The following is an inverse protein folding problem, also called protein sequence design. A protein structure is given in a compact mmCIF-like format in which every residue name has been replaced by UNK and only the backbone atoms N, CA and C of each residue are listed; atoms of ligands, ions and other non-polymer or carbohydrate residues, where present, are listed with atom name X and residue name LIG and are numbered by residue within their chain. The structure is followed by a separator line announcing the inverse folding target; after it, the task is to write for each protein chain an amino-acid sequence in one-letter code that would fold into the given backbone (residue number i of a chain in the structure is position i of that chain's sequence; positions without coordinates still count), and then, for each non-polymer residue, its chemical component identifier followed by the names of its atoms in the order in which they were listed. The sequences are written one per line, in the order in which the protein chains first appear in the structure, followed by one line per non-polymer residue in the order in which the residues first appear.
data_IF_837603140743
#
_entry.id   IF_837603140743
#
_cell.length_a   1.000
_cell.length_b   1.000
_cell.length_c   1.000
_cell.angle_alpha   90.00
_cell.angle_beta   90.00
_cell.angle_gamma   90.00
#
_symmetry.space_group_name_H-M   'P 1'
#
loop_
_entity.id
_entity.type
_entity.pdbx_description
1 polymer ?
#
# COMPACT_ATOMS: atom_id res chain seq x y z
N UNK A 1 -16.65 13.27 -11.98
CA UNK A 1 -16.23 12.79 -13.19
C UNK A 1 -17.27 12.63 -13.90
N UNK A 2 -18.35 11.51 -13.37
CA UNK A 2 -19.65 10.84 -14.25
C UNK A 2 -20.34 11.67 -14.56
N UNK A 3 -20.46 13.06 -13.79
CA UNK A 3 -21.24 14.16 -14.52
C UNK A 3 -21.00 14.97 -15.80
N UNK A 4 -19.64 14.88 -15.64
CA UNK A 4 -18.88 15.35 -17.19
C UNK A 4 -18.51 14.29 -17.67
N UNK A 5 -18.41 13.12 -17.74
CA UNK A 5 -18.68 11.87 -18.46
C UNK A 5 -19.68 11.94 -19.24
N UNK A 6 -20.88 12.00 -18.86
CA UNK A 6 -22.02 12.02 -19.02
C UNK A 6 -22.13 13.31 -20.23
N UNK A 7 -21.53 14.67 -19.56
CA UNK A 7 -21.77 15.49 -21.05
C UNK A 7 -20.89 15.49 -22.36
N UNK A 8 -20.32 14.33 -21.97
CA UNK A 8 -19.07 13.67 -23.36
C UNK A 8 -19.51 12.98 -23.71
N UNK A 9 -20.47 12.27 -23.40
CA UNK A 9 -21.31 10.86 -24.32
C UNK A 9 -20.06 9.54 -23.80
N UNK A 10 -19.67 9.75 -22.76
CA UNK A 10 -18.44 8.51 -22.30
C UNK A 10 -19.53 7.84 -21.29
N UNK A 11 -18.94 6.56 -21.41
CA UNK A 11 -19.95 5.49 -20.44
C UNK A 11 -19.05 5.83 -18.77
N UNK A 12 -20.09 5.18 -17.47
CA UNK A 12 -19.39 6.18 -16.58
C UNK A 12 -18.32 5.38 -16.21
N UNK A 13 -17.58 5.82 -15.01
CA UNK A 13 -15.91 4.90 -14.76
C UNK A 13 -16.75 4.14 -13.66
N UNK A 14 -15.84 2.47 -14.33
CA UNK A 14 -16.22 1.78 -13.51
C UNK A 14 -15.83 2.00 -12.07
N UNK A 15 -16.52 2.03 -10.78
CA UNK A 15 -16.19 1.97 -9.63
C UNK A 15 -15.44 1.03 -9.06
N UNK A 16 -15.03 -0.41 -9.52
CA UNK A 16 -14.06 -1.37 -9.69
C UNK A 16 -12.41 -0.77 -9.78
N UNK A 17 -12.62 0.00 -9.80
CA UNK A 17 -10.95 0.88 -10.88
C UNK A 17 -11.09 2.04 -9.93
N UNK A 18 -11.87 2.30 -8.89
CA UNK A 18 -11.48 3.26 -8.07
C UNK A 18 -11.03 3.43 -6.57
N UNK A 19 -10.27 3.45 -6.29
CA UNK A 19 -9.82 3.18 -4.49
C UNK A 19 -10.58 4.27 -3.49
N UNK A 20 -11.31 3.93 -3.07
CA UNK A 20 -11.73 4.57 -2.05
C UNK A 20 -10.79 4.64 -1.00
N UNK A 21 -9.85 5.92 -0.74
CA UNK A 21 -8.85 6.02 0.53
C UNK A 21 -9.42 6.54 1.77
N UNK A 22 -10.46 7.00 1.96
CA UNK A 22 -11.43 7.37 3.26
C UNK A 22 -11.96 6.11 3.46
N UNK A 23 -12.46 5.06 2.77
CA UNK A 23 -12.60 4.01 3.29
C UNK A 23 -12.02 2.95 4.12
N UNK A 24 -10.68 2.91 3.48
CA UNK A 24 -9.25 2.01 3.73
C UNK A 24 -9.37 3.02 5.39
N UNK A 25 -8.71 4.42 5.18
CA UNK A 25 -8.58 4.95 6.69
C UNK A 25 -9.54 4.72 7.85
N UNK A 26 -10.80 4.43 7.24
CA UNK A 26 -11.60 4.30 8.54
C UNK A 26 -12.23 3.04 8.70
N UNK A 27 -11.19 1.90 7.71
CA UNK A 27 -11.15 0.41 8.35
C UNK A 27 -9.99 0.45 9.27
N UNK A 28 -8.93 0.91 9.07
CA UNK A 28 -7.56 1.51 9.99
C UNK A 28 -7.63 2.30 10.82
N UNK A 29 -8.27 2.89 11.23
CA UNK A 29 -8.41 3.79 12.48
C UNK A 29 -9.89 4.18 12.76
N UNK A 30 -10.77 3.55 12.84
CA UNK A 30 -12.16 3.08 14.05
C UNK A 30 -12.39 4.31 14.70
N UNK A 31 -12.73 5.07 14.90
CA UNK A 31 -13.10 6.30 15.94
C UNK A 31 -11.73 7.61 15.71
N UNK A 32 -11.09 7.61 14.51
CA UNK A 32 -9.77 8.62 14.57
C UNK A 32 -10.61 9.63 13.38
N UNK A 33 -10.50 11.10 13.72
CA UNK A 33 -10.80 12.21 12.23
C UNK A 33 -10.04 11.21 11.23
N UNK A 34 -10.89 11.11 10.18
CA UNK A 34 -9.76 10.70 8.55
C UNK A 34 -9.65 11.84 7.87
N UNK A 35 -9.71 12.97 8.12
CA UNK A 35 -9.13 13.94 7.20
C UNK A 35 -7.52 13.79 6.80
N UNK A 36 -7.56 14.16 5.40
CA UNK A 36 -5.80 14.28 5.08
C UNK A 36 -4.64 14.92 5.78
N UNK A 37 -4.92 16.43 6.54
CA UNK A 37 -4.00 16.49 7.34
C UNK A 37 -3.76 15.89 8.84
N UNK A 38 -5.32 14.93 9.19
CA UNK A 38 -5.01 14.21 10.53
C UNK A 38 -4.01 12.96 10.04
N UNK A 39 -4.41 12.34 8.91
CA UNK A 39 -3.64 11.17 8.75
C UNK A 39 -2.36 11.78 7.99
N UNK A 40 -2.16 13.02 7.41
CA UNK A 40 -0.52 13.05 7.49
C UNK A 40 0.38 13.12 8.82
N UNK A 41 -0.86 13.93 9.74
CA UNK A 41 0.01 14.43 11.37
C UNK A 41 0.50 12.69 11.70
N UNK A 42 -0.54 11.77 11.57
CA UNK A 42 -0.32 10.65 12.14
C UNK A 42 0.72 9.88 11.38
N UNK A 43 0.79 10.17 10.41
CA UNK A 43 2.12 9.23 9.85
C UNK A 43 3.47 10.18 9.49
N UNK A 44 3.61 11.07 10.12
CA UNK A 44 4.64 11.89 10.53
C UNK A 44 4.89 12.64 8.63
N UNK A 45 3.74 12.48 7.82
CA UNK A 45 3.61 13.65 6.27
C UNK A 45 3.82 14.81 6.70
N UNK A 46 5.35 15.66 6.12
CA UNK A 46 5.26 17.27 6.06
C UNK A 46 4.08 17.38 5.20
N UNK A 47 3.06 18.29 6.07
CA UNK A 47 2.30 19.09 4.92
C UNK A 47 2.90 21.01 5.37
N UNK A 48 4.23 21.23 5.77
CA UNK A 48 3.90 22.59 5.63
C UNK A 48 4.03 23.16 4.26
N UNK A 49 4.69 22.63 3.20
CA UNK A 49 3.94 23.55 1.97
C UNK A 49 2.51 23.48 1.23
N UNK A 50 1.93 23.16 2.05
CA UNK A 50 0.40 23.22 1.70
C UNK A 50 0.15 24.74 2.31
N UNK A 51 0.31 25.49 1.57
CA UNK A 51 -0.30 27.24 1.91
C UNK A 51 -1.39 27.63 0.91
N UNK A 52 -1.64 26.89 -0.02
CA UNK A 52 -2.98 26.61 -0.64
C UNK A 52 -2.97 25.23 -1.31
N UNK A 53 -4.50 25.13 -0.86
CA UNK A 53 -4.87 23.69 -1.08
C UNK A 53 -5.13 23.36 -2.58
N UNK A 54 -3.94 22.97 -2.90
CA UNK A 54 -3.74 22.25 -4.42
C UNK A 54 -4.00 20.92 -4.92
N UNK A 55 -4.91 20.79 -6.13
CA UNK A 55 -5.19 19.27 -6.04
C UNK A 55 -3.80 18.97 -6.40
N UNK A 56 -2.91 19.55 -7.12
CA UNK A 56 -1.27 18.82 -7.12
C UNK A 56 -0.89 18.14 -6.20
N UNK A 57 -0.83 19.07 -4.75
CA UNK A 57 -0.06 19.05 -3.79
C UNK A 57 -0.66 17.62 -2.69
N UNK A 58 -1.92 18.05 -2.88
CA UNK A 58 -3.49 17.00 -2.08
C UNK A 58 -2.93 15.94 -2.51
N UNK A 59 -3.04 15.66 -4.14
CA UNK A 59 -2.62 13.85 -4.65
C UNK A 59 -1.39 13.45 -4.24
N UNK A 60 -0.07 14.36 -4.05
CA UNK A 60 1.14 13.93 -3.45
C UNK A 60 0.89 13.34 -2.21
N UNK A 61 0.39 14.10 -1.33
CA UNK A 61 0.49 13.80 0.18
C UNK A 61 -0.57 12.86 0.45
N UNK A 62 -1.95 12.30 -0.83
CA UNK A 62 -2.20 11.07 -0.79
C UNK A 62 -1.83 10.20 -1.26
N UNK A 63 -0.76 10.00 -1.61
CA UNK A 63 -0.39 9.00 -2.29
C UNK A 63 0.82 8.58 -1.78
N UNK A 64 1.46 9.36 -0.56
CA UNK A 64 1.92 9.01 0.49
C UNK A 64 1.41 8.25 1.66
N UNK A 65 0.08 8.87 1.96
CA UNK A 65 -0.84 8.60 3.02
C UNK A 65 -1.45 7.03 2.55
N UNK A 66 -1.41 6.61 1.43
CA UNK A 66 -2.36 5.91 0.77
C UNK A 66 -0.95 4.61 0.84
N UNK A 67 0.19 4.56 0.67
CA UNK A 67 0.90 3.53 1.00
C UNK A 67 1.63 3.49 2.48
N UNK A 68 1.12 4.63 3.43
CA UNK A 68 1.57 3.91 4.90
C UNK A 68 -0.02 3.08 5.35
N UNK A 69 -1.41 3.85 4.56
CA UNK A 69 -2.88 3.09 5.02
C UNK A 69 -2.24 1.61 4.62
N UNK A 70 -1.75 1.14 3.50
CA UNK A 70 -1.51 -0.51 3.02
C UNK A 70 0.06 -0.69 3.67
N UNK A 71 1.00 0.00 4.61
CA UNK A 71 1.78 -0.92 5.65
C UNK A 71 2.95 -1.06 4.45
N UNK A 72 3.27 -0.17 3.09
CA UNK A 72 4.61 -0.51 2.46
C UNK A 72 5.55 0.05 2.87
N UNK A 73 5.97 0.49 3.44
CA UNK A 73 7.34 0.96 4.12
C UNK A 73 8.18 0.30 4.85
N UNK A 74 7.42 -0.53 5.15
CA UNK A 74 8.19 -2.41 5.92
C UNK A 74 7.87 -3.32 5.30
N UNK A 75 8.82 -3.93 4.56
CA UNK A 75 8.53 -5.67 4.22
C UNK A 75 8.05 -5.88 5.63
N UNK A 76 7.30 -6.96 5.15
CA UNK A 76 6.52 -7.79 6.23
C UNK A 76 7.26 -8.93 6.67
N UNK A 77 7.61 -9.04 7.90
CA UNK A 77 8.49 -9.96 8.59
C UNK A 77 7.60 -10.91 8.26
N UNK A 78 7.82 -12.27 7.95
CA UNK A 78 6.67 -13.47 7.76
C UNK A 78 7.41 -14.28 9.25
N UNK A 79 6.98 -14.19 10.42
CA UNK A 79 7.56 -14.91 11.07
C UNK A 79 6.79 -16.45 10.94
N UNK A 80 7.22 -16.93 9.82
CA UNK A 80 6.35 -18.66 10.27
C UNK A 80 6.56 -19.68 11.49
N UNK A 81 6.00 -19.88 12.52
CA UNK A 81 6.49 -20.28 13.58
C UNK A 81 6.66 -22.17 13.35
N UNK A 82 7.12 -22.42 12.72
CA UNK A 82 7.19 -23.87 12.00
C UNK A 82 7.46 -24.56 13.38
N UNK A 83 6.49 -25.33 14.20
CA UNK A 83 6.45 -26.37 15.30
C UNK A 83 7.00 -27.30 14.65
N UNK A 84 8.07 -27.01 15.28
CA UNK A 84 9.27 -28.28 15.19
C UNK A 84 8.98 -29.17 15.93
N UNK A 85 8.50 -30.19 16.25
CA UNK A 85 8.56 -31.57 16.75
C UNK A 85 9.72 -31.96 17.23
N UNK A 86 10.15 -31.39 18.21
CA UNK A 86 11.40 -32.00 19.07
C UNK A 86 11.18 -33.18 19.61
N UNK A 87 11.61 -34.25 18.27
CA UNK A 87 12.11 -35.72 18.97
C UNK A 87 13.32 -35.80 19.11
N UNK A 88 14.35 -35.96 20.44
CA UNK A 88 15.31 -35.86 20.74
C UNK A 88 16.66 -36.52 20.07
N UNK A 89 17.08 -35.33 19.46
CA UNK A 89 18.63 -35.62 19.43
C UNK A 89 19.19 -34.24 18.86
N UNK A 90 20.04 -33.80 19.21
CA UNK A 90 20.68 -32.24 18.94
C UNK A 90 21.34 -32.40 17.90
N UNK A 91 20.90 -31.82 16.64
CA UNK A 91 21.16 -31.37 15.04
C UNK A 91 20.07 -30.12 14.80
N UNK A 92 21.74 -29.06 14.77
CA UNK A 92 20.68 -27.85 14.19
C UNK A 92 20.85 -27.73 12.92
N UNK A 93 19.92 -28.93 11.85
CA UNK A 93 19.94 -28.25 10.94
C UNK A 93 19.83 -27.30 10.11
N UNK A 94 20.77 -27.06 9.00
CA UNK A 94 20.64 -26.08 8.45
C UNK A 94 19.69 -25.35 7.06
N UNK A 95 19.11 -24.26 7.35
CA UNK A 95 17.39 -24.46 7.03
C UNK A 95 18.55 -23.86 5.11
N UNK A 96 18.10 -24.63 4.44
CA UNK A 96 18.13 -24.69 3.05
C UNK A 96 16.90 -24.26 1.99
N UNK A 97 17.34 -23.05 2.24
CA UNK A 97 16.23 -21.65 1.41
C UNK A 97 16.86 -21.80 -0.19
N UNK A 98 16.24 -23.19 -0.51
CA UNK A 98 15.77 -22.93 -2.37
C UNK A 98 14.90 -21.78 -2.78
N UNK A 99 15.19 -20.70 -3.38
CA UNK A 99 15.00 -19.96 -3.97
C UNK A 99 14.81 -20.53 -5.50
N UNK A 100 13.40 -20.48 -5.67
CA UNK A 100 12.72 -21.57 -7.20
C UNK A 100 12.88 -20.67 -8.18
N UNK A 101 14.19 -21.20 -9.11
CA UNK A 101 14.52 -20.38 -10.45
C UNK A 101 12.88 -19.83 -10.83
N UNK A 102 13.05 -18.92 -11.15
CA UNK A 102 11.92 -17.80 -12.17
C UNK A 102 11.95 -18.58 -13.85
N UNK A 103 10.41 -18.90 -13.87
CA UNK A 103 10.22 -19.47 -14.78
C UNK A 103 10.05 -18.99 -16.34
N UNK A 104 10.27 -18.15 -16.01
CA UNK A 104 10.46 -16.97 -17.51
C UNK A 104 11.59 -16.18 -17.62
N UNK A 105 12.81 -16.04 -18.04
CA UNK A 105 13.62 -14.94 -17.86
C UNK A 105 13.32 -13.82 -18.06
N UNK A 106 13.55 -12.37 -18.08
CA UNK A 106 13.51 -11.12 -17.81
C UNK A 106 13.36 -10.32 -19.27
N UNK A 107 12.98 -9.92 -20.30
CA UNK A 107 13.05 -9.33 -21.38
C UNK A 107 14.63 -8.63 -21.48
N UNK A 108 15.17 -8.51 -21.84
CA UNK A 108 16.92 -7.66 -22.17
C UNK A 108 16.64 -6.03 -21.98
N UNK A 109 17.28 -5.28 -21.38
CA UNK A 109 17.17 -3.95 -21.31
C UNK A 109 17.76 -3.31 -22.03
N UNK A 110 18.83 -3.88 -22.82
CA UNK A 110 19.45 -3.62 -24.16
C UNK A 110 18.97 -3.73 -25.14
N UNK A 111 18.91 -3.22 -26.38
CA UNK A 111 18.97 -3.43 -27.93
C UNK A 111 20.64 -3.11 -28.37
#
# INVERSE_FOLDING_TARGET
LNLEYSRLDHPAIDPGRIIDTLALARRKHPMGPNSLDALCRRYGIDNTRRTKHGALLDSELLAEVYIELIGGKQAALVLEAVSVQMNGAGEVADIDISVGARPIALPPRLS
#
